data_IF_437936342272
#
_entry.id   IF_437936342272
#
_cell.length_a   1.000
_cell.length_b   1.000
_cell.length_c   1.000
_cell.angle_alpha   90.00
_cell.angle_beta   90.00
_cell.angle_gamma   90.00
#
_symmetry.space_group_name_H-M   'P 1'
#
loop_
_entity.id
_entity.type
_entity.pdbx_description
1 polymer ?
#
# COMPACT_ATOMS: atom_id res chain seq x y z
N UNK A 1 22.36 10.67 -22.69
CA UNK A 1 21.59 9.48 -22.51
C UNK A 1 20.60 9.26 -22.63
N UNK A 2 19.16 8.86 -23.58
CA UNK A 2 18.11 9.35 -24.25
C UNK A 2 17.15 9.86 -23.29
N UNK A 3 16.04 10.30 -22.82
CA UNK A 3 15.20 10.13 -21.41
C UNK A 3 14.14 9.26 -22.56
N UNK A 4 13.72 8.06 -21.55
CA UNK A 4 12.35 7.52 -21.86
C UNK A 4 11.37 8.30 -21.46
N UNK A 5 10.04 8.67 -22.23
CA UNK A 5 8.90 9.39 -22.45
C UNK A 5 7.89 8.58 -21.50
N UNK A 6 7.29 9.46 -20.91
CA UNK A 6 5.88 8.84 -20.39
C UNK A 6 5.53 7.81 -20.80
N UNK A 7 5.40 7.65 -22.21
CA UNK A 7 4.94 6.83 -22.56
C UNK A 7 5.55 5.36 -22.83
N UNK A 8 7.00 5.00 -22.81
CA UNK A 8 7.93 3.97 -22.67
C UNK A 8 8.18 3.72 -21.70
N UNK A 9 7.46 4.47 -20.06
CA UNK A 9 7.73 3.68 -19.01
C UNK A 9 6.40 2.91 -19.56
N UNK A 10 4.82 2.84 -19.89
CA UNK A 10 3.70 2.83 -19.79
C UNK A 10 4.02 1.30 -20.55
N UNK A 11 4.88 1.95 -21.83
CA UNK A 11 5.10 0.35 -22.62
C UNK A 11 6.18 -0.95 -21.66
N UNK A 12 6.85 -0.45 -21.11
CA UNK A 12 7.71 -1.32 -20.55
C UNK A 12 7.02 -1.85 -19.22
N UNK A 13 5.81 -1.65 -18.57
CA UNK A 13 4.97 -2.22 -18.06
C UNK A 13 3.75 -2.57 -18.34
N UNK A 14 3.37 -2.47 -19.42
CA UNK A 14 1.77 -2.85 -19.71
C UNK A 14 2.55 -4.68 -21.01
N UNK A 15 2.48 -5.76 -20.35
CA UNK A 15 2.14 -6.63 -21.48
C UNK A 15 1.10 -6.29 -22.01
N UNK A 16 1.23 -6.00 -23.73
CA UNK A 16 0.20 -5.80 -24.25
C UNK A 16 -1.01 -6.91 -23.99
N UNK A 17 -2.32 -7.04 -24.48
CA UNK A 17 -3.78 -7.39 -23.61
C UNK A 17 -2.79 -8.73 -24.04
N UNK A 18 -2.39 -9.27 -22.95
CA UNK A 18 -2.24 -11.07 -23.50
C UNK A 18 -3.99 -11.14 -22.64
N UNK A 19 -4.83 -11.13 -23.65
CA UNK A 19 -6.10 -12.45 -23.57
C UNK A 19 -5.10 -13.70 -23.14
N UNK A 20 -4.53 -14.22 -21.81
CA UNK A 20 -4.26 -15.23 -21.12
C UNK A 20 -5.12 -16.39 -21.42
N UNK A 21 -5.45 -16.87 -22.96
CA UNK A 21 -6.57 -17.97 -22.76
C UNK A 21 -5.78 -19.03 -21.40
N UNK A 22 -6.90 -19.25 -20.38
CA UNK A 22 -6.46 -19.67 -19.41
C UNK A 22 -5.60 -21.19 -19.93
N UNK A 23 -4.35 -21.29 -19.76
CA UNK A 23 -4.01 -22.39 -19.90
C UNK A 23 -4.45 -23.51 -19.43
N UNK A 24 -4.88 -24.68 -20.06
CA UNK A 24 -6.02 -25.29 -19.02
C UNK A 24 -4.80 -26.23 -18.49
N UNK A 25 -5.08 -25.98 -17.40
CA UNK A 25 -3.77 -26.13 -16.51
C UNK A 25 -3.61 -28.15 -16.32
N UNK A 26 -2.95 -29.16 -17.06
CA UNK A 26 -2.97 -30.36 -16.90
C UNK A 26 -2.65 -30.99 -15.23
N UNK A 27 -2.21 -30.29 -14.55
CA UNK A 27 -2.39 -30.70 -12.67
C UNK A 27 -2.82 -29.84 -12.70
N UNK A 28 -4.18 -28.94 -11.72
CA UNK A 28 -3.97 -28.17 -10.69
C UNK A 28 -3.27 -28.56 -9.81
N UNK A 29 -2.43 -27.95 -8.71
CA UNK A 29 -1.94 -28.17 -7.53
C UNK A 29 -3.23 -28.59 -6.74
N UNK A 30 -2.98 -29.65 -5.57
CA UNK A 30 -4.67 -30.41 -5.11
C UNK A 30 -5.00 -28.90 -3.69
N UNK A 31 -6.19 -29.07 -4.69
CA UNK A 31 -6.67 -27.77 -3.99
C UNK A 31 -7.13 -28.08 -2.43
N UNK A 32 -6.46 -27.29 -1.35
CA UNK A 32 -6.62 -27.80 0.10
C UNK A 32 -7.90 -26.66 0.52
N UNK A 33 -8.42 -27.27 1.38
CA UNK A 33 -9.80 -26.16 2.04
C UNK A 33 -9.14 -25.57 2.68
N UNK A 34 -9.59 -24.15 3.03
CA UNK A 34 -9.18 -22.97 3.50
C UNK A 34 -8.75 -23.37 5.23
N UNK A 35 -9.42 -24.44 5.22
CA UNK A 35 -9.14 -24.84 6.99
C UNK A 35 -7.96 -25.33 7.05
N UNK A 36 -7.10 -26.55 6.39
CA UNK A 36 -6.03 -27.13 5.49
C UNK A 36 -4.81 -26.33 5.75
N UNK A 37 -5.15 -24.75 4.67
CA UNK A 37 -4.47 -24.06 4.49
C UNK A 37 -3.84 -23.52 6.01
N UNK A 38 -5.07 -22.89 6.43
CA UNK A 38 -5.04 -21.94 7.75
C UNK A 38 -4.18 -23.04 8.97
N UNK A 39 -4.04 -23.99 8.90
CA UNK A 39 -3.50 -25.03 9.81
C UNK A 39 -2.27 -25.14 9.67
N UNK A 40 -1.87 -25.16 8.50
CA UNK A 40 -0.31 -25.18 7.93
C UNK A 40 0.21 -23.92 8.24
N UNK A 41 -0.16 -23.05 7.79
CA UNK A 41 0.04 -21.10 8.43
C UNK A 41 0.36 -21.04 10.18
N UNK A 42 -0.81 -22.14 10.89
CA UNK A 42 -0.29 -22.13 12.43
C UNK A 42 1.14 -22.88 12.73
N UNK A 43 1.05 -24.12 11.64
CA UNK A 43 2.12 -24.96 12.09
C UNK A 43 3.00 -24.20 11.52
N UNK A 44 3.55 -23.40 10.90
CA UNK A 44 5.11 -22.76 10.27
C UNK A 44 4.82 -21.75 11.10
N UNK A 45 4.11 -20.71 11.44
CA UNK A 45 4.96 -19.70 12.34
C UNK A 45 4.73 -19.80 13.67
N UNK A 46 4.03 -21.38 14.16
CA UNK A 46 4.35 -22.02 15.60
C UNK A 46 5.41 -22.33 15.41
N UNK A 47 6.32 -22.74 14.75
CA UNK A 47 7.63 -23.06 14.90
C UNK A 47 8.71 -21.82 15.03
N UNK A 48 10.00 -21.93 15.76
CA UNK A 48 11.21 -20.82 15.65
C UNK A 48 11.81 -20.62 14.38
N UNK A 49 12.07 -19.63 14.05
CA UNK A 49 12.38 -18.68 12.44
C UNK A 49 13.62 -19.77 11.79
N UNK A 50 14.76 -20.31 12.73
CA UNK A 50 15.74 -21.20 12.19
C UNK A 50 14.93 -22.69 11.77
N UNK A 51 13.57 -23.16 12.44
CA UNK A 51 12.81 -24.25 12.30
C UNK A 51 11.64 -23.67 11.02
N UNK A 52 10.94 -22.56 10.36
CA UNK A 52 10.40 -22.65 10.16
C UNK A 52 10.46 -22.98 7.99
N UNK A 53 9.11 -22.92 7.52
CA UNK A 53 9.58 -22.71 6.15
C UNK A 53 8.50 -21.92 5.70
N UNK A 54 8.42 -21.67 3.92
CA UNK A 54 7.47 -20.93 3.43
C UNK A 54 5.75 -21.56 3.74
N UNK A 55 4.93 -20.67 3.31
CA UNK A 55 3.39 -20.55 3.38
C UNK A 55 3.04 -22.14 2.40
N UNK A 56 2.31 -23.17 2.36
CA UNK A 56 1.63 -23.65 1.14
C UNK A 56 1.73 -23.03 -0.01
N UNK A 57 1.48 -23.21 -1.19
CA UNK A 57 1.44 -22.56 -2.89
C UNK A 57 -0.14 -22.20 -2.21
N UNK A 58 -0.59 -23.13 -1.69
CA UNK A 58 -2.14 -22.57 -2.07
C UNK A 58 -2.47 -21.14 -1.26
N UNK A 59 -1.79 -20.83 0.08
CA UNK A 59 -1.98 -19.48 0.57
C UNK A 59 -1.81 -18.46 -0.20
N UNK A 60 -1.35 -18.23 -1.72
CA UNK A 60 -0.84 -17.70 -2.73
C UNK A 60 -1.71 -17.87 -4.00
N UNK A 61 -2.42 -18.85 -3.99
CA UNK A 61 -3.34 -19.63 -5.24
C UNK A 61 -4.59 -19.91 -5.03
N UNK A 62 -5.03 -20.06 -4.07
CA UNK A 62 -6.44 -20.63 -3.59
C UNK A 62 -7.53 -19.13 -3.59
N UNK A 63 -8.16 -19.12 -4.38
CA UNK A 63 -9.67 -17.97 -4.51
C UNK A 63 -10.06 -18.17 -2.79
N UNK A 64 -10.80 -19.17 -2.53
CA UNK A 64 -11.30 -19.12 -1.33
C UNK A 64 -10.61 -19.17 -0.08
N UNK A 65 -9.31 -19.35 -0.40
CA UNK A 65 -8.57 -18.35 0.88
C UNK A 65 -8.21 -17.01 0.94
N UNK A 66 -8.09 -16.63 -0.56
CA UNK A 66 -7.94 -15.12 -1.19
C UNK A 66 -9.69 -14.10 -0.42
N UNK A 67 -10.61 -14.87 -0.43
CA UNK A 67 -12.13 -14.38 0.24
C UNK A 67 -11.61 -14.67 1.43
N UNK A 68 -11.44 -15.38 2.05
CA UNK A 68 -11.33 -15.62 3.71
C UNK A 68 -10.14 -14.30 4.07
N UNK A 69 -9.44 -14.20 3.31
CA UNK A 69 -8.00 -12.76 4.14
C UNK A 69 -8.67 -11.69 3.50
N UNK A 70 -9.60 -11.23 2.34
CA UNK A 70 -10.67 -9.76 2.62
C UNK A 70 -11.23 -10.47 3.29
N UNK A 71 -12.22 -11.05 4.06
CA UNK A 71 -12.76 -11.12 5.63
C UNK A 71 -12.55 -10.77 6.46
N UNK A 72 -11.39 -11.56 6.46
CA UNK A 72 -10.94 -11.70 8.26
C UNK A 72 -9.56 -11.10 8.25
N UNK A 73 -8.60 -10.59 7.33
CA UNK A 73 -7.31 -9.38 7.13
C UNK A 73 -7.83 -8.09 6.91
N UNK A 74 -8.57 -7.74 6.16
CA UNK A 74 -8.70 -6.48 5.53
C UNK A 74 -9.84 -5.79 5.79
N UNK A 75 -10.89 -6.20 5.25
CA UNK A 75 -12.34 -5.52 5.17
C UNK A 75 -12.82 -5.21 6.89
N UNK A 76 -12.07 -5.92 7.86
CA UNK A 76 -12.20 -5.76 9.47
C UNK A 76 -11.14 -4.60 9.85
N UNK A 77 -10.24 -4.39 9.31
CA UNK A 77 -9.13 -3.91 10.06
C UNK A 77 -9.04 -2.05 9.20
N UNK A 78 -8.51 -1.97 9.50
CA UNK A 78 -7.63 0.18 9.16
C UNK A 78 -6.95 -0.46 7.58
N UNK A 79 -7.28 0.44 6.41
CA UNK A 79 -6.89 0.54 5.27
C UNK A 79 -6.12 1.85 4.49
N UNK A 80 -5.00 2.38 4.59
CA UNK A 80 -4.71 3.22 3.83
C UNK A 80 -4.65 3.78 2.97
N UNK A 81 -5.40 4.66 2.27
CA UNK A 81 -5.95 4.99 0.94
C UNK A 81 -5.29 6.07 0.37
N UNK A 82 -4.81 7.29 0.90
CA UNK A 82 -4.22 8.17 0.42
C UNK A 82 -3.40 9.42 1.58
N UNK A 83 -2.60 9.94 1.00
CA UNK A 83 -1.89 11.03 1.69
C UNK A 83 -3.01 12.46 1.88
N UNK A 84 -3.18 13.28 2.91
CA UNK A 84 -3.86 14.11 2.66
C UNK A 84 -3.51 15.30 1.68
N UNK A 85 -2.53 15.45 1.27
CA UNK A 85 -1.53 15.68 0.51
C UNK A 85 -1.88 15.52 -0.93
N UNK A 86 -2.58 14.83 -1.25
CA UNK A 86 -3.24 14.37 -2.65
C UNK A 86 -4.55 15.14 -2.91
N UNK A 87 -5.19 15.68 -1.50
CA UNK A 87 -6.89 16.36 -2.02
C UNK A 87 -6.86 16.95 -1.19
N UNK A 88 -5.90 18.36 -0.99
CA UNK A 88 -5.18 19.33 -0.36
C UNK A 88 -6.85 20.11 0.04
N UNK A 89 -7.31 20.47 -1.55
CA UNK A 89 -8.53 21.54 -1.31
C UNK A 89 -10.09 21.01 -1.03
N UNK A 90 -10.91 22.13 -0.52
CA UNK A 90 -12.38 21.55 -0.88
C UNK A 90 -13.02 21.05 -1.97
N UNK A 91 -12.98 20.02 -2.01
CA UNK A 91 -13.88 19.43 -3.14
C UNK A 91 -12.79 18.58 -4.11
N UNK A 92 -11.86 18.10 -3.64
CA UNK A 92 -10.62 17.48 -4.15
C UNK A 92 -10.94 16.28 -3.94
N UNK A 93 -11.34 14.83 -4.80
CA UNK A 93 -11.74 13.97 -4.54
C UNK A 93 -10.64 12.61 -5.30
N UNK A 94 -10.95 11.11 -4.56
CA UNK A 94 -10.02 10.35 -5.21
C UNK A 94 -11.08 9.14 -5.27
N UNK A 95 -11.22 8.51 -6.11
CA UNK A 95 -12.13 7.37 -6.31
C UNK A 95 -11.10 5.92 -6.56
N UNK A 96 -11.32 5.43 -5.15
CA UNK A 96 -10.61 4.12 -5.38
C UNK A 96 -11.60 3.00 -5.33
N UNK A 97 -11.09 1.76 -5.86
CA UNK A 97 -11.66 0.36 -5.80
C UNK A 97 -11.16 -0.37 -4.53
N UNK A 98 -11.65 -0.89 -3.34
CA UNK A 98 -11.25 -1.16 -2.26
C UNK A 98 -11.95 -2.55 -2.30
N UNK A 99 -10.67 -3.76 -2.47
CA UNK A 99 -11.51 -4.64 -2.29
C UNK A 99 -13.14 -4.90 -2.97
N UNK A 100 -13.52 -4.43 -3.93
CA UNK A 100 -14.83 -4.61 -4.66
C UNK A 100 -15.71 -3.69 -4.10
N UNK A 101 -15.61 -2.70 -3.69
CA UNK A 101 -16.46 -1.87 -2.91
C UNK A 101 -15.70 -0.29 -3.77
N UNK A 102 -16.75 0.17 -4.59
CA UNK A 102 -16.25 1.75 -5.23
C UNK A 102 -16.56 2.63 -4.20
N UNK A 103 -15.27 3.89 -3.95
CA UNK A 103 -15.08 4.97 -2.98
C UNK A 103 -14.87 5.98 -3.67
N UNK A 104 -15.75 6.96 -2.69
CA UNK A 104 -14.81 8.48 -3.34
C UNK A 104 -14.23 8.85 -1.55
N UNK A 105 -13.09 9.64 -1.88
CA UNK A 105 -12.59 9.91 -1.01
C UNK A 105 -12.55 12.00 -1.07
N UNK A 106 -12.90 12.10 -0.05
CA UNK A 106 -13.04 13.69 -0.64
C UNK A 106 -12.95 14.45 0.63
N UNK A 107 -12.52 15.92 0.43
CA UNK A 107 -12.33 17.05 1.66
C UNK A 107 -13.31 17.54 1.43
N UNK A 108 -14.03 17.44 2.39
CA UNK A 108 -15.45 18.22 2.45
C UNK A 108 -15.17 19.85 2.88
N UNK A 109 -16.82 20.79 3.54
CA UNK A 109 -16.66 22.57 3.16
C UNK A 109 -15.90 22.59 4.25
N UNK A 110 -15.98 22.06 5.80
CA UNK A 110 -15.75 21.97 6.96
C UNK A 110 -14.28 21.39 6.90
N UNK A 111 -13.39 21.31 5.97
CA UNK A 111 -12.16 20.72 5.63
C UNK A 111 -11.65 19.64 6.32
N UNK A 112 -12.91 18.21 6.72
CA UNK A 112 -12.40 16.85 6.99
C UNK A 112 -12.64 16.40 5.58
N UNK A 113 -12.32 15.34 5.58
CA UNK A 113 -12.02 13.82 4.94
C UNK A 113 -13.02 12.86 5.21
N UNK A 114 -13.96 12.50 3.79
CA UNK A 114 -14.72 11.69 4.24
C UNK A 114 -14.76 10.22 3.26
N UNK A 115 -14.64 9.10 3.26
CA UNK A 115 -14.74 7.88 2.56
C UNK A 115 -16.24 7.52 2.21
N UNK A 116 -16.75 7.70 1.57
CA UNK A 116 -18.11 7.26 0.81
C UNK A 116 -18.39 6.28 0.00
N UNK A 117 -19.38 5.35 -0.14
CA UNK A 117 -19.60 4.63 -1.44
C UNK A 117 -19.97 5.52 -2.36
N UNK A 118 -19.65 5.15 -4.00
CA UNK A 118 -19.37 5.65 -4.93
C UNK A 118 -20.73 5.06 -5.62
N UNK A 119 -21.57 4.38 -4.37
CA UNK A 119 -22.90 4.04 -5.31
C UNK A 119 -24.19 4.39 -4.42
N UNK A 120 -24.90 4.96 -5.62
CA UNK A 120 -26.11 5.76 -5.68
C UNK A 120 -27.09 4.86 -4.71
N UNK A 121 -27.95 5.19 -3.68
CA UNK A 121 -28.67 4.26 -3.14
C UNK A 121 -30.68 4.19 -3.93
N UNK A 122 -30.51 5.08 -4.63
CA UNK A 122 -31.94 4.66 -6.02
C UNK A 122 -31.86 3.28 -6.74
N UNK A 123 -30.60 3.00 -6.84
CA UNK A 123 -30.78 2.32 -8.13
C UNK A 123 -29.52 1.60 -8.59
N UNK A 124 -28.42 1.78 -7.57
CA UNK A 124 -27.11 1.24 -7.30
C UNK A 124 -26.02 1.72 -8.13
N UNK A 125 -26.48 2.78 -9.07
CA UNK A 125 -25.68 3.64 -9.84
C UNK A 125 -24.25 3.83 -9.42
N UNK A 126 -23.54 3.20 -9.76
CA UNK A 126 -21.95 3.82 -9.78
C UNK A 126 -21.77 5.84 -10.31
N UNK A 127 -21.37 6.51 -9.38
CA UNK A 127 -21.74 7.87 -9.43
C UNK A 127 -20.90 8.40 -10.53
N UNK A 128 -19.70 7.66 -10.65
CA UNK A 128 -18.33 8.00 -11.80
C UNK A 128 -18.07 7.01 -11.83
N UNK A 129 -18.31 6.10 -12.77
CA UNK A 129 -17.77 4.81 -13.53
C UNK A 129 -16.40 5.03 -13.82
N UNK A 130 -15.69 3.92 -14.19
CA UNK A 130 -14.52 4.62 -14.98
C UNK A 130 -14.89 4.65 -16.71
N UNK A 131 -14.34 5.72 -16.88
CA UNK A 131 -15.33 5.93 -18.52
C UNK A 131 -16.60 6.85 -19.28
N UNK A 132 -16.84 7.41 -17.97
CA UNK A 132 -18.44 8.07 -17.62
C UNK A 132 -18.14 9.48 -17.01
N UNK A 133 -18.53 10.25 -18.31
CA UNK A 133 -18.31 11.90 -17.88
C UNK A 133 -17.34 12.32 -18.85
N UNK A 134 -16.67 11.55 -19.53
CA UNK A 134 -15.84 12.17 -21.05
C UNK A 134 -16.28 12.85 -21.98
N UNK A 135 -17.42 13.23 -22.15
CA UNK A 135 -18.25 13.05 -23.48
C UNK A 135 -19.36 14.33 -23.61
N UNK A 136 -18.88 15.81 -22.44
CA UNK A 136 -19.85 17.00 -22.37
C UNK A 136 -20.82 16.81 -21.15
N UNK A 137 -20.87 15.57 -19.96
CA UNK A 137 -21.48 16.08 -19.20
C UNK A 137 -21.05 16.10 -17.78
N UNK A 138 -19.54 16.63 -17.72
CA UNK A 138 -18.58 16.90 -17.00
C UNK A 138 -18.99 17.48 -15.86
N UNK A 139 -18.84 17.63 -14.64
CA UNK A 139 -19.31 18.98 -13.68
C UNK A 139 -17.72 18.08 -12.78
N UNK A 140 -16.79 17.39 -13.10
CA UNK A 140 -15.59 17.37 -12.51
C UNK A 140 -14.56 18.27 -13.45
N UNK A 141 -14.03 18.72 -12.98
CA UNK A 141 -12.60 18.75 -13.85
C UNK A 141 -11.60 18.18 -13.50
N UNK A 142 -11.26 17.40 -14.59
CA UNK A 142 -10.05 16.36 -14.12
C UNK A 142 -8.92 16.92 -13.71
N UNK A 143 -8.21 16.38 -12.72
CA UNK A 143 -7.02 16.99 -12.27
C UNK A 143 -5.77 16.04 -13.88
N UNK A 144 -5.28 16.87 -14.40
CA UNK A 144 -4.07 16.43 -15.46
C UNK A 144 -4.76 15.07 -16.32
N UNK A 145 -5.57 14.86 -16.99
CA UNK A 145 -6.35 13.84 -17.55
C UNK A 145 -5.90 12.44 -16.75
N UNK A 146 -5.99 12.29 -15.62
CA UNK A 146 -5.89 11.27 -14.95
C UNK A 146 -7.76 10.67 -14.27
N UNK A 147 -8.20 9.40 -14.85
CA UNK A 147 -9.35 9.05 -14.39
C UNK A 147 -9.44 8.80 -12.90
N UNK A 148 -10.19 8.85 -12.13
CA UNK A 148 -10.56 8.80 -10.94
C UNK A 148 -10.20 9.82 -10.19
N UNK A 149 -9.88 11.05 -10.23
CA UNK A 149 -9.40 11.94 -9.44
C UNK A 149 -9.94 13.54 -10.01
N UNK A 150 -9.92 14.48 -9.29
CA UNK A 150 -10.60 15.68 -9.62
C UNK A 150 -11.06 17.04 -8.81
N UNK A 151 -11.85 17.91 -8.65
CA UNK A 151 -12.14 18.61 -7.81
C UNK A 151 -13.81 18.47 -8.27
N UNK A 152 -14.29 18.85 -7.61
CA UNK A 152 -16.10 19.05 -7.76
C UNK A 152 -16.76 19.47 -6.34
N UNK A 153 -17.88 20.71 -6.69
CA UNK A 153 -18.69 20.82 -5.54
C UNK A 153 -19.87 20.13 -4.94
N UNK A 154 -20.56 18.82 -5.74
CA UNK A 154 -21.31 18.00 -5.62
C UNK A 154 -21.06 16.66 -6.50
N UNK A 155 -21.79 15.75 -6.03
CA UNK A 155 -21.83 14.82 -6.92
C UNK A 155 -23.04 14.46 -7.61
N UNK A 156 -22.96 14.11 -8.93
CA UNK A 156 -24.05 13.92 -9.86
C UNK A 156 -24.38 12.53 -10.02
N UNK A 157 -25.40 11.64 -9.81
CA UNK A 157 -25.67 10.32 -10.13
C UNK A 157 -26.15 10.73 -11.63
N UNK A 158 -25.29 10.07 -12.40
CA UNK A 158 -25.60 10.23 -14.11
C UNK A 158 -27.08 9.72 -14.50
N UNK A 159 -27.39 9.03 -13.67
CA UNK A 159 -28.52 8.06 -13.98
C UNK A 159 -29.97 8.60 -13.94
N UNK A 160 -29.91 9.40 -13.00
CA UNK A 160 -31.42 10.23 -12.63
C UNK A 160 -31.13 11.62 -12.34
N UNK A 161 -29.85 11.96 -12.14
CA UNK A 161 -29.73 13.14 -11.81
C UNK A 161 -29.53 13.66 -9.79
N UNK A 162 -30.07 12.24 -9.16
CA UNK A 162 -29.56 12.33 -7.80
C UNK A 162 -28.40 13.29 -7.49
N UNK A 163 -28.57 14.18 -6.82
CA UNK A 163 -27.55 14.69 -6.38
C UNK A 163 -27.40 14.96 -4.96
N UNK A 164 -25.96 15.27 -4.31
CA UNK A 164 -25.20 14.56 -3.54
C UNK A 164 -24.47 15.70 -2.91
N UNK A 165 -24.07 16.54 -1.61
CA UNK A 165 -23.14 16.96 -1.48
C UNK A 165 -21.86 16.45 -0.98
N UNK A 166 -20.48 17.20 -0.59
CA UNK A 166 -19.70 16.02 -0.39
C UNK A 166 -19.47 15.03 0.62
N UNK A 167 -20.41 15.60 1.69
CA UNK A 167 -20.27 15.08 2.77
C UNK A 167 -21.56 13.49 2.44
N UNK A 168 -22.23 13.68 1.40
CA UNK A 168 -22.82 12.45 0.98
C UNK A 168 -24.47 12.58 1.27
N UNK A 169 -24.74 13.61 2.00
CA UNK A 169 -26.06 14.11 2.03
C UNK A 169 -26.75 14.25 0.67
N UNK A 170 -28.08 13.47 0.62
CA UNK A 170 -28.82 13.81 -0.61
C UNK A 170 -29.20 15.71 -0.84
N UNK A 171 -28.64 15.70 -1.64
CA UNK A 171 -29.01 17.53 -2.16
C UNK A 171 -30.34 17.72 -2.98
N UNK A 172 -30.34 17.18 -3.59
CA UNK A 172 -31.62 16.91 -4.90
C UNK A 172 -32.39 16.22 -5.47
N UNK A 173 -33.13 15.17 -5.41
CA UNK A 173 -33.79 13.69 -5.97
C UNK A 173 -35.24 14.90 -6.92
N UNK A 174 -35.26 14.52 -8.21
CA UNK A 174 -36.23 14.88 -9.29
C UNK A 174 -37.76 14.03 -8.66
N UNK A 175 -38.59 14.38 -9.28
CA UNK A 175 -39.69 14.02 -9.21
C UNK A 175 -40.05 13.11 -7.88
N UNK A 176 -39.51 13.28 -6.77
CA UNK A 176 -39.63 12.04 -5.55
C UNK A 176 -41.00 12.75 -4.74
N UNK A 177 -40.85 13.72 -5.30
CA UNK A 177 -42.82 14.59 -4.08
C UNK A 177 -43.68 13.57 -3.89
N UNK A 178 -43.97 12.76 -5.29
CA UNK A 178 -45.25 12.14 -5.05
C UNK A 178 -44.88 10.09 -4.33
N UNK A 179 -43.53 9.92 -4.31
CA UNK A 179 -43.31 8.85 -3.39
C UNK A 179 -43.80 8.94 -2.23
N UNK A 180 -44.99 7.97 -1.30
CA UNK A 180 -45.49 8.68 -0.33
C UNK A 180 -44.24 7.68 0.63
N UNK A 181 -44.40 8.78 1.72
CA UNK A 181 -43.42 8.18 3.12
C UNK A 181 -41.72 8.90 2.68
N UNK A 182 -41.62 9.08 1.44
CA UNK A 182 -39.81 9.38 0.97
C UNK A 182 -39.69 10.39 1.65
N UNK A 183 -38.14 10.51 2.58
CA UNK A 183 -37.90 11.33 3.51
C UNK A 183 -36.18 11.35 2.75
N UNK A 184 -35.70 12.79 2.12
CA UNK A 184 -34.47 13.08 1.50
C UNK A 184 -33.62 12.76 2.55
N UNK A 185 -33.52 13.14 3.49
CA UNK A 185 -32.21 12.31 4.55
C UNK A 185 -32.00 11.62 4.65
N UNK A 186 -32.79 10.27 4.44
CA UNK A 186 -32.60 8.51 4.91
C UNK A 186 -31.63 8.66 3.35
N UNK A 187 -31.32 9.03 2.52
CA UNK A 187 -31.21 8.74 1.42
C UNK A 187 -29.91 9.44 0.54
N UNK A 188 -29.08 9.54 1.34
CA UNK A 188 -27.54 9.90 1.30
C UNK A 188 -26.56 9.04 0.74
N UNK A 189 -25.61 9.03 0.30
CA UNK A 189 -24.69 8.45 -0.17
C UNK A 189 -23.99 7.45 1.20
N UNK A 190 -23.76 6.44 1.36
CA UNK A 190 -23.43 5.28 2.37
C UNK A 190 -21.69 6.07 2.96
N UNK A 191 -21.54 6.76 4.03
CA UNK A 191 -19.87 6.86 4.89
C UNK A 191 -19.30 5.44 5.15
N UNK A 192 -18.07 5.94 4.80
CA UNK A 192 -17.25 4.83 5.62
C UNK A 192 -16.89 5.20 7.01
N UNK A 193 -16.52 4.35 7.92
CA UNK A 193 -15.33 4.85 9.28
C UNK A 193 -14.33 5.44 8.41
N UNK A 194 -13.61 6.57 8.86
CA UNK A 194 -12.51 7.00 8.60
C UNK A 194 -11.68 8.25 9.43
N UNK A 195 -10.57 8.20 9.33
CA UNK A 195 -9.36 8.02 10.39
C UNK A 195 -8.49 8.98 9.45
N UNK A 196 -7.85 10.17 9.90
CA UNK A 196 -6.54 10.63 9.26
C UNK A 196 -5.68 10.52 10.57
N UNK A 197 -4.47 10.18 9.85
CA UNK A 197 -3.14 9.82 11.10
C UNK A 197 -2.13 9.82 10.41
N UNK A 198 -1.17 10.47 10.87
CA UNK A 198 0.10 10.92 10.12
C UNK A 198 0.13 11.83 8.85
N UNK A 199 -1.00 11.96 8.63
CA UNK A 199 -1.39 12.60 7.24
C UNK A 199 -1.92 11.59 6.24
N UNK A 200 -2.34 10.04 6.46
CA UNK A 200 -2.68 8.89 5.98
C UNK A 200 -3.95 9.14 6.03
N UNK A 201 -4.72 8.90 5.19
CA UNK A 201 -6.08 8.56 5.17
C UNK A 201 -6.81 7.16 5.26
N UNK A 202 -7.21 6.19 6.53
CA UNK A 202 -7.54 5.33 6.72
C UNK A 202 -8.96 4.86 6.62
N UNK A 203 -9.57 3.88 5.94
CA UNK A 203 -10.64 3.81 6.20
C UNK A 203 -11.00 2.19 6.50
N UNK A 204 -11.82 2.01 7.63
CA UNK A 204 -12.61 0.37 8.25
C UNK A 204 -14.02 0.46 7.40
N UNK A 205 -13.85 -0.50 6.51
CA UNK A 205 -15.19 -1.14 5.77
C UNK A 205 -16.40 -1.57 6.57
N UNK A 206 -15.98 -2.54 7.46
CA UNK A 206 -17.10 -2.51 8.19
C UNK A 206 -17.64 -1.53 9.47
N UNK A 207 -16.69 -1.04 9.51
CA UNK A 207 -17.22 0.23 10.95
C UNK A 207 -16.73 -0.27 12.14
N UNK A 208 -16.41 -1.66 12.14
CA UNK A 208 -16.48 -1.78 13.77
C UNK A 208 -14.75 -2.46 13.84
N UNK A 209 -14.16 -1.52 13.71
CA UNK A 209 -12.18 -1.72 13.91
C UNK A 209 -12.41 -1.25 15.83
N UNK A 210 -12.09 -2.58 16.44
CA UNK A 210 -11.83 -2.08 18.10
C UNK A 210 -11.05 -0.68 18.43
N UNK A 211 -10.09 -0.51 17.77
CA UNK A 211 -9.28 0.66 18.05
C UNK A 211 -9.04 1.84 16.81
N UNK A 212 -8.84 3.00 17.47
CA UNK A 212 -8.67 3.90 16.32
C UNK A 212 -7.28 3.28 16.00
N UNK A 213 -6.82 4.28 14.44
CA UNK A 213 -5.50 3.98 14.05
C UNK A 213 -4.11 4.61 14.92
N UNK A 214 -4.70 5.52 15.65
CA UNK A 214 -3.55 6.41 16.71
C UNK A 214 -3.78 4.97 17.22
N UNK A 215 -4.35 4.65 18.18
CA UNK A 215 -4.28 3.90 19.31
C UNK A 215 -3.92 2.16 18.58
N UNK A 216 -4.40 1.88 17.63
CA UNK A 216 -3.32 0.89 16.81
C UNK A 216 -1.65 0.78 16.43
N UNK A 217 -1.81 2.06 16.05
CA UNK A 217 -0.08 2.29 16.03
C UNK A 217 0.74 3.37 16.89
N UNK A 218 0.18 3.14 17.88
CA UNK A 218 0.81 4.46 18.99
C UNK A 218 2.90 4.44 19.12
N UNK A 219 2.61 2.81 19.32
CA UNK A 219 4.21 2.68 18.99
C UNK A 219 4.75 3.21 17.84
N UNK A 220 4.36 2.52 16.43
CA UNK A 220 4.92 2.93 15.29
C UNK A 220 5.22 4.85 15.84
N UNK A 221 3.66 5.03 15.62
CA UNK A 221 3.38 6.83 15.70
C UNK A 221 4.90 7.41 16.23
N UNK A 222 4.91 7.03 17.85
CA UNK A 222 6.07 7.05 18.63
C UNK A 222 7.72 7.00 17.71
N UNK A 223 8.40 5.99 16.94
CA UNK A 223 8.91 5.40 16.39
C UNK A 223 9.14 6.32 15.13
N UNK A 224 8.23 6.54 14.52
CA UNK A 224 8.12 7.68 13.13
C UNK A 224 7.63 9.07 13.50
N UNK A 225 7.56 9.56 14.71
CA UNK A 225 7.63 11.31 15.33
C UNK A 225 8.81 11.82 14.33
N UNK A 226 9.83 11.42 14.16
CA UNK A 226 11.05 12.37 13.80
C UNK A 226 11.05 12.96 12.20
N UNK A 227 10.23 11.72 11.73
CA UNK A 227 9.79 11.99 10.29
C UNK A 227 8.69 13.07 9.94
N UNK A 228 8.17 13.71 10.51
CA UNK A 228 6.68 14.36 10.68
C UNK A 228 5.97 14.37 9.21
N UNK A 229 6.12 12.97 9.10
CA UNK A 229 4.89 12.23 8.14
C UNK A 229 3.77 13.25 7.50
N UNK A 230 3.03 13.64 8.66
CA UNK A 230 1.94 14.35 8.83
C UNK A 230 1.58 15.33 7.60
N UNK A 231 3.36 16.47 7.96
CA UNK A 231 3.32 17.99 7.12
C UNK A 231 4.10 17.38 5.90
N UNK A 232 4.18 15.82 5.39
CA UNK A 232 5.24 15.61 4.35
C UNK A 232 4.02 16.31 2.84
N UNK A 233 4.58 16.28 1.68
CA UNK A 233 4.08 16.02 0.11
C UNK A 233 4.14 15.18 -0.69
N UNK A 234 3.06 14.65 -1.32
CA UNK A 234 3.58 13.92 -2.35
C UNK A 234 3.74 14.38 -3.30
N UNK A 235 5.02 13.80 -4.20
CA UNK A 235 5.95 14.11 -5.36
C UNK A 235 5.63 13.44 -6.14
N UNK A 236 5.78 11.80 -6.46
CA UNK A 236 6.04 11.27 -7.78
C UNK A 236 4.63 9.92 -6.32
N UNK A 237 3.82 9.34 -7.94
CA UNK A 237 3.11 8.44 -7.48
C UNK A 237 3.26 7.37 -8.97
N UNK A 238 3.36 6.52 -8.95
CA UNK A 238 3.35 5.78 -10.11
C UNK A 238 2.29 4.20 -9.72
N UNK A 239 1.35 3.83 -10.85
CA UNK A 239 0.70 3.25 -10.50
C UNK A 239 0.71 1.65 -11.40
N UNK A 240 0.70 0.56 -10.69
CA UNK A 240 1.06 -0.42 -11.57
C UNK A 240 0.23 -1.96 -11.70
N UNK A 241 -0.35 -2.58 -12.53
CA UNK A 241 -1.17 -3.85 -12.74
C UNK A 241 0.03 -5.07 -12.24
N UNK A 242 0.19 -5.59 -10.56
CA UNK A 242 0.78 -6.44 -10.61
C UNK A 242 0.51 -7.97 -10.91
N UNK A 243 0.75 -8.57 -11.69
CA UNK A 243 0.39 -10.15 -11.48
C UNK A 243 0.89 -11.18 -10.94
N UNK A 244 1.00 -10.83 -9.60
CA UNK A 244 1.90 -11.57 -8.20
C UNK A 244 0.51 -11.68 -7.22
N UNK A 245 0.80 -11.95 -6.24
CA UNK A 245 -0.05 -12.41 -4.53
C UNK A 245 0.64 -11.37 -3.97
N UNK A 246 -0.19 -10.62 -3.06
CA UNK A 246 -0.12 -9.30 -2.35
C UNK A 246 0.82 -9.78 -0.86
N UNK A 247 1.18 -11.29 -0.84
CA UNK A 247 1.82 -11.43 0.32
C UNK A 247 3.53 -11.74 -1.23
N UNK A 248 3.41 -12.18 -1.90
CA UNK A 248 4.96 -12.23 -2.63
C UNK A 248 5.28 -10.81 -2.18
N UNK A 249 4.42 -9.65 -2.75
CA UNK A 249 5.50 -8.34 -2.35
C UNK A 249 5.37 -8.13 -1.23
N UNK A 250 4.45 -7.99 -0.37
CA UNK A 250 4.92 -7.68 1.02
C UNK A 250 6.20 -8.88 1.86
N UNK A 251 6.45 -9.73 1.30
CA UNK A 251 7.11 -10.90 1.67
C UNK A 251 8.52 -10.18 1.46
N UNK A 252 8.74 -9.98 -0.26
CA UNK A 252 9.61 -9.39 -0.95
C UNK A 252 10.02 -8.22 -0.34
N UNK A 253 9.21 -6.83 -0.16
CA UNK A 253 10.04 -5.83 0.31
C UNK A 253 10.40 -5.67 1.76
N UNK A 254 9.78 -6.50 2.61
CA UNK A 254 10.70 -6.59 4.45
C UNK A 254 11.69 -7.46 4.46
N UNK A 255 11.78 -8.03 3.63
CA UNK A 255 12.92 -9.09 3.65
C UNK A 255 14.56 -8.26 3.52
N UNK A 256 15.52 -8.48 3.68
CA UNK A 256 17.35 -7.82 2.33
C UNK A 256 17.69 -8.83 2.19
N UNK A 257 17.48 -10.48 2.15
CA UNK A 257 18.06 -11.74 1.90
C UNK A 257 18.38 -11.77 0.23
N UNK A 258 16.99 -11.53 -0.53
CA UNK A 258 17.08 -10.90 -1.60
C UNK A 258 18.35 -10.45 -2.29
N UNK A 259 18.64 -8.83 -1.43
CA UNK A 259 19.66 -8.14 -1.97
C UNK A 259 21.15 -8.46 -2.46
N UNK A 260 21.31 -10.04 -2.23
CA UNK A 260 22.41 -9.92 -2.60
C UNK A 260 22.31 -10.92 -4.21
N UNK A 261 20.97 -10.99 -4.02
CA UNK A 261 20.94 -11.83 -5.86
C UNK A 261 20.15 -10.77 -6.66
N UNK A 262 19.07 -10.21 -6.31
CA UNK A 262 18.15 -9.35 -7.40
C UNK A 262 18.56 -8.08 -7.23
N UNK A 263 19.17 -7.57 -6.07
CA UNK A 263 19.60 -6.39 -6.16
C UNK A 263 21.35 -5.81 -5.70
N UNK A 264 21.67 -6.90 -6.10
CA UNK A 264 23.40 -6.91 -6.10
C UNK A 264 24.08 -5.77 -6.95
N UNK A 265 23.45 -5.10 -8.01
CA UNK A 265 24.26 -3.75 -8.62
C UNK A 265 23.44 -2.56 -7.85
N UNK A 266 22.32 -2.78 -6.99
CA UNK A 266 21.46 -1.47 -6.69
C UNK A 266 21.69 -0.94 -4.91
N UNK A 267 21.18 -2.17 -4.49
CA UNK A 267 20.65 -1.97 -2.90
C UNK A 267 22.54 -2.80 -2.18
N UNK A 268 22.49 -4.26 -2.90
CA UNK A 268 23.62 -5.03 -1.92
C UNK A 268 25.18 -3.99 -2.04
N UNK A 269 25.77 -3.01 -2.60
CA UNK A 269 26.54 -2.41 -2.63
C UNK A 269 26.23 -1.19 -1.03
N UNK A 270 25.30 -0.91 -1.26
CA UNK A 270 24.77 0.60 -0.13
C UNK A 270 24.58 -0.32 0.64
N UNK A 271 23.82 -1.07 1.10
CA UNK A 271 23.06 -1.76 2.65
C UNK A 271 23.15 -3.26 2.21
N UNK A 272 24.13 -3.83 2.87
CA UNK A 272 24.41 -5.39 2.83
C UNK A 272 23.04 -6.13 3.26
N UNK A 273 22.51 -7.17 2.91
CA UNK A 273 21.66 -7.89 3.64
C UNK A 273 21.66 -8.55 4.94
N UNK A 274 23.51 -8.76 5.18
CA UNK A 274 23.63 -9.72 6.59
C UNK A 274 23.79 -8.65 7.49
N UNK A 275 23.65 -7.12 7.00
CA UNK A 275 23.82 -5.96 8.02
C UNK A 275 22.38 -5.95 8.25
N UNK A 276 21.25 -6.17 7.86
CA UNK A 276 20.08 -5.80 8.29
C UNK A 276 19.57 -6.60 9.62
N UNK A 277 18.31 -6.22 10.28
CA UNK A 277 18.11 -6.67 11.02
C UNK A 277 16.59 -6.66 11.78
N UNK A 278 16.31 -7.02 11.92
CA UNK A 278 14.45 -6.74 12.39
C UNK A 278 14.15 -6.59 13.62
N UNK A 279 13.37 -5.47 14.46
CA UNK A 279 13.14 -5.22 15.90
C UNK A 279 12.31 -6.97 16.21
N UNK A 280 12.18 -6.62 17.72
CA UNK A 280 11.16 -7.24 18.38
C UNK A 280 9.81 -7.40 18.14
N UNK A 281 9.09 -8.25 17.68
CA UNK A 281 8.20 -8.88 17.22
C UNK A 281 6.97 -8.11 17.83
N UNK A 282 6.11 -7.19 17.21
CA UNK A 282 5.08 -5.93 17.86
C UNK A 282 3.73 -6.77 17.18
N UNK A 283 2.77 -6.28 18.14
CA UNK A 283 1.18 -6.72 18.04
C UNK A 283 0.82 -6.06 16.43
N UNK A 284 1.29 -4.89 15.93
CA UNK A 284 0.59 -4.44 14.85
C UNK A 284 1.54 -3.56 13.87
N UNK A 285 2.67 -4.21 13.84
CA UNK A 285 3.70 -3.44 12.86
C UNK A 285 4.78 -4.40 12.64
N UNK A 286 5.63 -4.99 11.82
CA UNK A 286 6.91 -5.03 11.49
C UNK A 286 7.96 -3.77 11.30
N UNK A 287 8.99 -3.68 11.62
CA UNK A 287 10.05 -2.81 11.63
C UNK A 287 11.60 -3.38 11.62
N UNK A 288 11.57 -2.89 10.47
CA UNK A 288 13.61 -3.67 9.81
C UNK A 288 14.48 -2.53 9.43
N UNK A 289 15.81 -2.83 9.95
CA UNK A 289 16.71 -1.71 9.78
C UNK A 289 17.71 -2.12 8.78
N UNK A 290 17.85 -1.34 7.54
CA UNK A 290 18.86 -1.01 6.48
C UNK A 290 19.87 -0.36 6.96
N UNK A 291 20.74 -0.36 7.71
CA UNK A 291 21.96 0.43 7.24
C UNK A 291 22.65 0.81 6.27
N UNK A 292 23.47 1.70 6.08
CA UNK A 292 24.51 1.78 5.11
C UNK A 292 25.92 1.19 5.45
N UNK A 293 26.90 0.77 4.79
CA UNK A 293 27.98 0.26 5.06
C UNK A 293 28.96 1.26 5.58
N UNK A 294 29.51 1.24 6.28
CA UNK A 294 30.16 1.95 7.03
C UNK A 294 31.16 2.76 5.68
N UNK A 295 32.08 2.13 4.97
CA UNK A 295 32.58 2.66 3.77
C UNK A 295 31.40 4.14 3.29
N UNK A 296 30.19 3.65 2.93
CA UNK A 296 29.01 4.64 2.35
C UNK A 296 28.85 5.53 3.29
N UNK A 297 28.99 5.25 4.26
CA UNK A 297 28.49 6.55 5.69
C UNK A 297 30.07 7.58 5.07
N UNK A 298 31.30 6.98 5.41
CA UNK A 298 32.53 8.11 5.37
C UNK A 298 32.06 8.67 3.82
N UNK A 299 31.80 8.07 2.46
CA UNK A 299 31.79 8.68 1.57
C UNK A 299 30.37 9.77 1.61
N UNK A 300 29.65 9.46 2.55
CA UNK A 300 28.56 10.65 2.41
C UNK A 300 28.96 12.17 3.45
N UNK A 301 29.68 11.70 4.36
CA UNK A 301 30.14 12.23 5.23
C UNK A 301 31.21 13.32 4.54
N UNK A 302 32.51 12.83 3.46
CA UNK A 302 33.03 13.56 2.96
C UNK A 302 32.42 14.83 1.68
N UNK A 303 31.46 14.10 1.15
CA UNK A 303 30.76 14.84 0.44
C UNK A 303 29.84 15.84 0.66
N UNK A 304 29.70 15.52 1.98
CA UNK A 304 28.84 16.82 2.83
C UNK A 304 29.66 17.95 3.25
N UNK A 305 31.16 17.59 4.17
CA UNK A 305 32.04 18.48 3.96
C UNK A 305 32.76 19.45 3.24
N UNK A 306 32.40 18.99 1.59
CA UNK A 306 32.51 19.76 0.54
C UNK A 306 31.11 20.45 0.40
N UNK A 307 30.21 20.29 1.02
CA UNK A 307 28.89 21.04 0.56
C UNK A 307 28.13 20.21 -1.01
N UNK A 308 28.37 19.04 -1.03
CA UNK A 308 27.58 18.13 -2.15
C UNK A 308 26.58 17.35 -1.24
N UNK A 309 25.39 17.08 -1.59
CA UNK A 309 24.10 16.52 -1.22
C UNK A 309 24.43 14.87 -1.63
N UNK A 310 24.17 14.17 -0.61
CA UNK A 310 24.11 12.17 -1.18
C UNK A 310 22.79 12.13 -1.62
N UNK A 311 21.76 12.91 -0.48
CA UNK A 311 20.21 12.77 -0.82
C UNK A 311 19.44 13.47 -1.75
N UNK A 312 18.41 12.84 -2.66
CA UNK A 312 17.96 13.81 -3.48
C UNK A 312 16.96 15.06 -3.04
N UNK A 313 16.62 14.72 -1.96
CA UNK A 313 16.09 16.02 -1.23
C UNK A 313 17.01 16.10 -0.01
N UNK A 314 16.53 17.89 0.33
CA UNK A 314 16.82 17.77 1.25
C UNK A 314 16.51 17.31 3.16
N UNK A 315 17.79 16.60 3.74
CA UNK A 315 17.43 15.71 4.72
C UNK A 315 16.42 16.18 5.94
N UNK A 316 15.33 15.54 6.32
CA UNK A 316 14.61 16.00 7.02
C UNK A 316 14.96 16.41 8.35
N UNK A 317 14.60 17.69 8.74
CA UNK A 317 15.14 18.43 9.94
C UNK A 317 14.98 17.73 11.42
N UNK A 318 15.63 17.77 11.92
CA UNK A 318 15.53 16.86 12.91
C UNK A 318 15.72 14.93 13.62
N UNK A 319 15.96 14.83 12.48
CA UNK A 319 16.50 13.33 12.18
C UNK A 319 17.55 12.45 13.61
N UNK A 320 17.21 11.50 13.94
CA UNK A 320 18.78 11.66 15.25
C UNK A 320 19.47 11.00 13.64
N UNK A 321 21.12 11.47 14.08
CA UNK A 321 22.11 10.73 13.69
C UNK A 321 22.35 9.46 12.42
N UNK A 322 21.58 8.69 13.32
CA UNK A 322 21.41 7.04 12.57
C UNK A 322 20.72 7.23 11.99
N UNK A 323 19.83 7.60 11.63
CA UNK A 323 18.62 7.91 10.93
C UNK A 323 19.01 8.15 9.36
N UNK A 324 20.13 8.84 9.16
CA UNK A 324 20.60 9.73 7.77
C UNK A 324 21.30 8.72 7.40
N UNK A 325 21.64 7.41 7.99
CA UNK A 325 22.48 6.64 7.63
C UNK A 325 21.94 4.58 7.30
N UNK A 326 20.87 5.02 7.16
CA UNK A 326 19.98 3.78 7.39
C UNK A 326 18.66 3.92 6.78
N UNK A 327 17.76 3.21 5.80
CA UNK A 327 16.61 2.72 5.39
C UNK A 327 16.17 2.47 6.56
N UNK A 328 14.87 2.52 7.07
CA UNK A 328 13.72 1.41 7.30
C UNK A 328 12.38 1.08 6.67
N UNK A 329 12.17 -0.34 6.96
CA UNK A 329 11.24 -0.97 6.48
C UNK A 329 10.10 -1.17 6.98
N UNK A 330 8.88 -0.61 6.95
CA UNK A 330 7.70 -1.10 7.84
C UNK A 330 6.44 -1.52 7.15
N UNK A 331 5.92 -2.56 8.05
CA UNK A 331 4.78 -3.12 7.49
C UNK A 331 3.68 -2.91 8.96
N UNK A 332 2.92 -1.63 8.68
CA UNK A 332 1.88 -2.18 9.77
C UNK A 332 0.70 -2.50 9.62
N UNK A 333 0.10 -4.18 9.82
CA UNK A 333 -0.28 -4.92 9.45
C UNK A 333 -1.73 -4.22 9.14
N UNK A 334 -2.64 -4.49 8.08
CA UNK A 334 -2.66 -5.59 7.16
C UNK A 334 -1.43 -5.67 6.07
N UNK A 335 -1.57 -4.11 5.34
CA UNK A 335 -0.99 -3.62 4.31
C UNK A 335 -0.13 -2.20 4.30
N UNK A 336 -0.23 -1.07 5.50
CA UNK A 336 0.41 -0.36 5.26
C UNK A 336 1.85 -0.64 5.27
N UNK A 337 2.41 -0.44 4.05
CA UNK A 337 3.86 -0.40 4.16
C UNK A 337 4.82 0.41 3.43
N UNK A 338 6.10 0.59 4.08
CA UNK A 338 6.30 1.70 3.57
C UNK A 338 8.25 1.99 3.69
N UNK A 339 8.73 2.90 3.04
CA UNK A 339 10.28 2.77 2.95
C UNK A 339 10.47 4.37 3.96
N UNK A 340 11.24 4.42 5.13
CA UNK A 340 11.72 5.74 5.21
C UNK A 340 12.98 5.59 5.26
N UNK A 341 13.31 6.65 5.04
CA UNK A 341 14.91 7.46 4.58
C UNK A 341 15.03 8.94 5.26
N UNK A 342 16.68 9.22 5.02
CA UNK A 342 16.62 10.58 5.76
C UNK A 342 16.04 11.92 5.28
N UNK A 343 15.33 11.64 3.84
CA UNK A 343 14.96 12.70 2.76
C UNK A 343 13.30 12.28 2.43
N UNK A 344 12.88 11.15 2.40
CA UNK A 344 11.39 11.17 2.00
C UNK A 344 11.26 9.76 2.86
N UNK A 345 9.42 9.60 2.62
CA UNK A 345 9.21 8.53 2.54
C UNK A 345 8.33 7.57 1.92
N UNK A 346 8.68 6.63 1.33
CA UNK A 346 8.30 5.65 0.11
C UNK A 346 6.99 4.76 0.48
N UNK A 347 5.64 5.13 0.31
CA UNK A 347 4.84 4.36 0.89
C UNK A 347 4.09 3.68 -0.86
N UNK A 348 3.72 2.56 -0.29
CA UNK A 348 2.89 1.50 -1.29
C UNK A 348 1.54 1.33 -0.46
N UNK A 349 0.69 1.66 -1.35
CA UNK A 349 -0.73 1.19 -1.04
C UNK A 349 -0.72 0.15 -2.02
N UNK A 350 -1.18 -1.07 -1.40
CA UNK A 350 -1.32 -2.58 -2.00
C UNK A 350 -2.49 -2.98 -1.78
N UNK A 351 -3.30 -3.17 -3.03
CA UNK A 351 -4.90 -3.15 -3.10
C UNK A 351 -4.72 -4.48 -3.84
N UNK A 352 -4.67 -5.76 -3.16
CA UNK A 352 -5.07 -7.02 -3.72
C UNK A 352 -6.55 -7.06 -4.44
N UNK A 353 -6.90 -7.96 -5.80
CA UNK A 353 -7.39 -8.03 -6.45
C UNK A 353 -8.13 -9.25 -6.85
N UNK A 354 -7.35 -10.10 -6.92
CA UNK A 354 -7.29 -11.29 -7.11
C UNK A 354 -6.32 -12.11 -6.06
N UNK A 355 -6.22 -13.84 -5.63
CA UNK A 355 -5.27 -14.34 -5.73
C UNK A 355 -3.86 -14.21 -6.10
N UNK A 356 -3.92 -13.70 -7.38
CA UNK A 356 -2.80 -13.38 -7.91
C UNK A 356 -2.28 -12.04 -8.74
N UNK A 357 -3.18 -11.69 -8.24
CA UNK A 357 -3.33 -9.89 -8.55
C UNK A 357 -3.30 -8.88 -7.59
N UNK A 358 -2.82 -7.78 -7.87
CA UNK A 358 -2.83 -7.04 -6.59
C UNK A 358 -2.77 -5.38 -7.95
N UNK A 359 -3.55 -4.27 -6.97
CA UNK A 359 -2.95 -2.72 -7.80
C UNK A 359 -2.02 -2.34 -6.83
N UNK A 360 -1.20 -1.88 -7.70
CA UNK A 360 0.19 -1.03 -6.52
C UNK A 360 -0.07 0.30 -6.85
N UNK A 361 0.71 1.46 -5.95
CA UNK A 361 0.15 2.86 -6.25
C UNK A 361 1.73 2.51 -4.99
N UNK A 362 2.75 2.84 -5.81
CA UNK A 362 4.24 3.10 -5.55
C UNK A 362 4.29 5.00 -5.25
N UNK A 363 4.56 5.29 -4.13
CA UNK A 363 4.55 6.86 -3.94
C UNK A 363 5.92 7.75 -3.45
N UNK A 364 5.89 8.73 -3.42
CA UNK A 364 7.92 9.41 -2.51
C UNK A 364 6.53 10.68 -2.11
N UNK A 365 6.98 11.07 -0.85
CA UNK A 365 6.50 12.02 -0.34
C UNK A 365 8.02 12.38 0.57
N UNK A 366 8.29 14.06 0.24
CA UNK A 366 9.03 14.57 0.61
C UNK A 366 8.45 15.59 1.60
N UNK A 367 9.50 16.20 2.52
CA UNK A 367 9.64 17.60 3.45
C UNK A 367 8.65 18.82 2.84
N UNK A 368 7.66 19.56 3.52
CA UNK A 368 7.07 20.28 3.01
C UNK A 368 8.08 21.69 2.86
N UNK A 369 8.27 22.00 1.58
CA UNK A 369 8.87 23.23 1.25
C UNK A 369 9.97 22.53 0.06
N UNK A 370 9.79 21.50 -0.18
CA UNK A 370 10.97 20.55 -1.39
C UNK A 370 10.19 20.69 -2.54
N UNK A 371 8.82 21.33 -3.20
CA UNK A 371 8.80 21.94 -3.66
C UNK A 371 8.72 23.12 -4.22
N UNK A 372 9.29 23.98 -3.63
CA UNK A 372 9.54 25.41 -3.61
C UNK A 372 11.22 25.30 -3.91
N UNK A 373 11.90 24.28 -3.65
CA UNK A 373 13.88 24.49 -4.72
C UNK A 373 13.61 25.06 -5.80
N UNK A 374 14.31 25.64 -6.26
CA UNK A 374 14.55 25.99 -7.21
C UNK A 374 14.69 24.72 -8.82
N UNK A 375 15.29 23.78 -8.01
CA UNK A 375 15.99 22.59 -8.81
C UNK A 375 14.92 21.55 -8.43
N UNK A 376 13.23 21.57 -7.80
CA UNK A 376 12.72 20.48 -7.45
C UNK A 376 12.36 19.33 -8.53
N UNK A 377 11.99 19.74 -9.86
CA UNK A 377 11.54 19.16 -11.10
C UNK A 377 12.60 17.95 -11.13
N UNK A 378 13.78 18.68 -11.28
CA UNK A 378 14.98 17.72 -11.86
C UNK A 378 14.86 16.81 -10.46
N UNK A 379 15.37 17.05 -9.13
CA UNK A 379 15.42 16.04 -8.19
C UNK A 379 14.04 15.30 -8.04
N UNK A 380 12.76 15.81 -8.19
CA UNK A 380 11.60 14.86 -8.46
C UNK A 380 11.45 13.57 -9.82
N UNK A 381 12.43 14.11 -10.86
CA UNK A 381 12.64 13.15 -11.84
C UNK A 381 13.69 12.14 -11.58
N UNK A 382 14.56 12.83 -10.89
CA UNK A 382 15.95 11.88 -10.48
C UNK A 382 15.42 10.91 -9.38
N UNK A 383 14.30 11.44 -8.58
CA UNK A 383 13.67 10.48 -7.49
C UNK A 383 12.66 9.46 -8.36
N UNK A 384 11.93 9.89 -9.20
CA UNK A 384 11.25 9.00 -9.77
C UNK A 384 11.63 8.06 -10.48
N UNK A 385 12.72 8.47 -11.59
CA UNK A 385 13.69 7.49 -11.99
C UNK A 385 14.13 6.32 -11.37
N UNK A 386 14.56 6.76 -9.98
CA UNK A 386 15.82 5.95 -9.40
C UNK A 386 14.68 4.68 -8.81
N UNK A 387 13.13 5.34 -8.33
CA UNK A 387 12.23 4.13 -7.72
C UNK A 387 11.99 3.38 -8.68
N UNK A 388 11.67 3.77 -9.86
CA UNK A 388 11.16 3.30 -10.74
C UNK A 388 11.91 1.96 -11.47
N UNK A 389 13.46 1.95 -11.58
CA UNK A 389 14.65 1.30 -11.97
C UNK A 389 14.48 0.31 -10.87
N UNK A 390 14.60 0.66 -9.32
CA UNK A 390 14.72 -0.09 -8.40
C UNK A 390 13.64 -1.35 -8.23
N UNK A 391 12.45 -0.53 -8.65
CA UNK A 391 11.07 -1.09 -8.31
C UNK A 391 10.99 -2.66 -9.52
N UNK A 392 11.73 -2.30 -10.63
CA UNK A 392 11.52 -3.03 -11.54
C UNK A 392 12.50 -3.86 -11.48
N UNK A 393 13.19 -3.88 -10.69
CA UNK A 393 14.29 -5.45 -9.91
C UNK A 393 13.47 -6.26 -9.43
N UNK A 394 12.38 -5.57 -8.22
CA UNK A 394 11.35 -6.78 -7.39
C UNK A 394 10.51 -7.09 -8.17
N UNK A 395 9.99 -6.49 -9.16
CA UNK A 395 8.42 -7.29 -10.42
C UNK A 395 8.99 -8.52 -10.86
N UNK A 396 10.14 -8.21 -11.77
CA UNK A 396 10.67 -9.14 -12.33
C UNK A 396 11.08 -10.38 -11.16
N UNK A 397 11.36 -10.53 -10.02
CA UNK A 397 11.26 -11.45 -9.27
C UNK A 397 10.00 -12.12 -8.23
N UNK A 398 9.29 -11.10 -8.09
CA UNK A 398 7.64 -11.19 -7.63
C UNK A 398 7.28 -12.13 -8.73
N UNK A 399 6.84 -12.09 -10.07
CA UNK A 399 6.17 -12.42 -10.97
C UNK A 399 7.11 -13.83 -11.30
N UNK A 400 8.35 -14.13 -11.04
CA UNK A 400 8.77 -15.44 -10.92
C UNK A 400 8.21 -16.33 -10.15
N UNK A 401 8.58 -15.66 -8.91
CA UNK A 401 7.96 -16.42 -7.78
C UNK A 401 6.35 -17.01 -7.84
N UNK A 402 5.13 -15.93 -8.44
CA UNK A 402 3.95 -16.41 -8.15
C UNK A 402 4.02 -17.27 -9.44
N UNK A 403 4.63 -17.46 -10.52
CA UNK A 403 5.20 -18.19 -11.53
C UNK A 403 5.11 -19.54 -10.48
N UNK A 404 6.26 -20.29 -10.36
CA UNK A 404 6.87 -20.83 -9.52
C UNK A 404 5.58 -22.00 -8.54
N UNK A 405 5.14 -20.47 -7.98
CA UNK A 405 4.14 -21.05 -7.06
C UNK A 405 2.92 -21.98 -7.35
N UNK A 406 2.22 -21.54 -9.26
CA UNK A 406 1.74 -22.35 -9.63
C UNK A 406 2.02 -24.13 -10.26
N UNK A 407 3.04 -24.48 -10.22
CA UNK A 407 4.06 -25.42 -10.84
C UNK A 407 3.42 -26.41 -9.90
N UNK A 408 3.92 -27.76 -10.38
CA UNK A 408 3.46 -28.98 -9.56
C UNK A 408 4.84 -29.30 -8.86
N UNK A 409 6.22 -28.75 -9.50
CA UNK A 409 7.42 -29.14 -9.05
C UNK A 409 7.98 -27.80 -7.72
N UNK A 410 7.44 -27.09 -7.39
CA UNK A 410 7.29 -26.18 -6.14
C UNK A 410 7.72 -27.33 -4.98
N UNK A 411 8.42 -27.16 -4.31
CA UNK A 411 8.37 -27.67 -2.89
C UNK A 411 8.92 -26.23 -1.74
N UNK A 412 8.00 -26.31 -0.60
CA UNK A 412 8.66 -25.56 0.18
C UNK A 412 9.61 -25.33 0.72
N UNK A 413 10.65 -24.18 0.58
CA UNK A 413 11.97 -24.04 1.21
C UNK A 413 11.60 -23.58 2.99
N UNK A 414 13.06 -23.74 3.12
CA UNK A 414 13.25 -23.33 5.08
C UNK A 414 13.54 -21.95 4.86
N UNK A 415 13.34 -20.50 5.54
CA UNK A 415 13.76 -19.05 5.84
C UNK A 415 15.21 -19.37 6.23
N UNK A 416 15.64 -18.76 6.19
CA UNK A 416 17.41 -17.87 6.44
C UNK A 416 16.47 -17.11 7.43
N UNK A 417 17.78 -16.92 8.53
CA UNK A 417 17.89 -16.02 10.05
C UNK A 417 17.66 -14.19 8.80
N UNK A 418 17.86 -13.98 7.42
CA UNK A 418 17.68 -12.72 7.35
C UNK A 418 16.20 -12.71 7.03
N UNK A 419 14.99 -13.20 7.17
CA UNK A 419 13.99 -13.58 6.45
C UNK A 419 12.92 -13.56 8.20
N UNK A 420 13.47 -13.32 9.54
CA UNK A 420 12.71 -13.22 10.38
C UNK A 420 11.52 -12.23 9.96
N UNK A 421 11.23 -11.05 9.56
CA UNK A 421 10.10 -10.02 9.04
C UNK A 421 8.91 -11.19 8.02
N UNK A 422 9.21 -12.31 7.56
CA UNK A 422 8.87 -13.34 6.16
C UNK A 422 8.00 -14.30 7.36
N UNK A 423 8.65 -14.43 8.48
CA UNK A 423 8.36 -15.08 9.32
C UNK A 423 7.17 -14.58 10.34
N UNK A 424 7.04 -12.99 10.39
CA UNK A 424 6.42 -12.10 11.37
C UNK A 424 5.35 -12.57 10.39
N UNK A 425 5.44 -12.46 9.10
CA UNK A 425 4.41 -12.10 8.57
C UNK A 425 3.07 -13.46 8.38
N UNK A 426 3.99 -14.44 8.94
CA UNK A 426 3.49 -16.04 8.96
C UNK A 426 2.54 -16.44 10.26
N UNK A 427 3.05 -15.62 11.40
CA UNK A 427 2.58 -15.14 12.65
C UNK A 427 1.67 -13.83 12.46
N UNK A 428 1.51 -13.47 11.78
CA UNK A 428 0.36 -12.42 11.41
C UNK A 428 -0.79 -13.00 11.44
N UNK A 429 -0.64 -13.96 9.88
CA UNK A 429 -1.74 -14.71 9.51
C UNK A 429 -2.17 -15.42 10.02
N UNK A 430 -1.55 -16.46 11.26
CA UNK A 430 -1.50 -17.34 11.77
C UNK A 430 -2.21 -16.61 13.33
N UNK A 431 -2.16 -15.82 13.93
CA UNK A 431 -2.83 -14.95 14.72
C UNK A 431 -3.78 -14.28 14.11
N UNK A 432 -4.12 -13.68 13.24
CA UNK A 432 -5.54 -13.45 12.51
C UNK A 432 -6.37 -14.41 12.36
N UNK A 433 -6.11 -16.11 11.78
CA UNK A 433 -7.02 -17.20 12.10
C UNK A 433 -7.24 -17.54 12.97
N UNK A 434 -7.17 -17.57 14.45
CA UNK A 434 -7.28 -17.55 15.39
C UNK A 434 -8.11 -16.04 16.05
N UNK A 435 -8.50 -15.14 15.40
CA UNK A 435 -9.16 -13.76 15.86
C UNK A 435 -8.51 -12.97 17.09
N UNK A 436 -7.22 -13.22 16.91
CA UNK A 436 -6.42 -12.77 17.59
C UNK A 436 -4.91 -11.45 17.15
N UNK A 437 -4.20 -11.02 17.29
CA UNK A 437 -3.00 -10.35 17.32
C UNK A 437 -1.67 -11.15 17.76
N UNK A 438 -0.88 -10.75 16.58
CA UNK A 438 0.80 -11.01 17.29
C UNK A 438 1.06 -10.53 18.76
N UNK A 439 1.60 -11.28 19.28
CA UNK A 439 2.17 -11.19 20.69
C UNK A 439 0.82 -11.35 21.80
N UNK A 440 -0.17 -11.61 20.95
CA UNK A 440 -1.47 -11.70 22.00
C UNK A 440 -2.10 -13.09 22.37
N UNK A 441 -1.46 -13.93 21.67
CA UNK A 441 -1.56 -15.47 21.40
C UNK A 441 -0.69 -16.04 21.58
N UNK A 442 0.85 -15.59 21.69
CA UNK A 442 1.97 -16.04 22.10
C UNK A 442 2.55 -15.54 22.86
N UNK A 443 4.29 -15.46 22.97
CA UNK A 443 4.81 -14.50 23.36
C UNK A 443 5.63 -13.54 22.05
N UNK A 444 6.20 -12.85 22.32
CA UNK A 444 6.57 -12.02 21.01
C UNK A 444 8.39 -12.30 21.25
N UNK A 445 8.59 -12.40 19.20
CA UNK A 445 9.77 -13.33 19.12
C UNK A 445 11.00 -12.21 19.47
N UNK A 446 12.11 -12.52 19.97
CA UNK A 446 13.22 -11.27 20.00
C UNK A 446 13.96 -10.93 18.99
N UNK A 447 13.95 -9.47 19.09
CA UNK A 447 14.76 -8.89 18.25
C UNK A 447 16.00 -9.33 17.95
N UNK A 448 16.27 -9.66 16.12
CA UNK A 448 17.79 -9.93 15.48
C UNK A 448 19.06 -9.36 16.24
N UNK A 449 18.80 -7.46 16.97
CA UNK A 449 19.99 -7.27 18.10
C UNK A 449 19.45 -7.06 19.18
N UNK A 450 20.49 -7.26 20.28
CA UNK A 450 19.88 -7.09 21.71
C UNK A 450 19.95 -6.30 22.18
#
# INVERSE_FOLDING_TARGET
MNLLSESEVRAACLPGPVRASRPTLRHAPHELPVADILAEIGRVADLPLAQSTTLPPQAYTSEEFFRWEIANLFENDWIALCHVSQIPNTGDFLNLEVFGEPLILVRTKDGDIRVLSRVCPHRAMDIMPPGFGYDGHDMATPHEGKPGCGNTRFFLCPYHFWTFELDGGLKACAEMGEAEGFQRDEWGLRGFRTEVWNGFVFVNLDGEAPRTVAEQYAALGADMAPWNVADMELVVANEWDCSFNWKVLAENFMESYHHAGAHSKTLQPMMRARDTWTEEEKPFHIRCHLPMRETLRAEIEEREAKGESWDIFPPIPGLPEEARYSWGLVMAYPLFTFVYTADSIIWYRILPVAPDRLQLLTTILVPKGAKDLPDFEERRERANRAGIEFHLEDMEVCMAVQRGLTTAGYQRGRLSHLEMPVWLIQRFLAARSRGTWPTMDRPAAASQKP
#
